data_IF_628328487471
#
_entry.id   IF_628328487471
#
_cell.length_a   1.000
_cell.length_b   1.000
_cell.length_c   1.000
_cell.angle_alpha   90.00
_cell.angle_beta   90.00
_cell.angle_gamma   90.00
#
_symmetry.space_group_name_H-M   'P 1'
#
loop_
_entity.id
_entity.type
_entity.pdbx_description
1 polymer ?
#
# COMPACT_ATOMS: atom_id res chain seq x y z
N UNK A 1 -8.01 -22.84 -49.22
CA UNK A 1 -7.72 -22.38 -47.76
C UNK A 1 -7.26 -21.26 -48.15
N UNK A 2 -7.81 -20.10 -48.21
CA UNK A 2 -7.32 -18.88 -48.49
C UNK A 2 -7.23 -18.30 -47.19
N UNK A 3 -5.89 -17.75 -46.73
CA UNK A 3 -5.27 -16.93 -45.25
C UNK A 3 -6.21 -15.92 -45.36
N UNK A 4 -6.87 -16.12 -44.30
CA UNK A 4 -7.61 -14.75 -43.86
C UNK A 4 -7.20 -14.06 -42.62
N UNK A 5 -6.73 -13.31 -42.96
CA UNK A 5 -5.72 -11.78 -41.92
C UNK A 5 -7.56 -11.20 -41.46
N UNK A 6 -7.05 -11.22 -40.43
CA UNK A 6 -8.12 -10.29 -39.49
C UNK A 6 -7.60 -9.02 -38.88
N UNK A 7 -7.81 -7.70 -39.36
CA UNK A 7 -7.53 -6.72 -39.07
C UNK A 7 -8.44 -5.87 -37.73
N UNK A 8 -7.59 -5.76 -36.72
CA UNK A 8 -8.61 -5.14 -35.39
C UNK A 8 -8.52 -3.74 -35.71
N UNK A 9 -9.56 -3.32 -35.66
CA UNK A 9 -9.56 -1.57 -35.94
C UNK A 9 -9.28 -1.16 -34.90
N UNK A 10 -8.42 0.05 -35.38
CA UNK A 10 -7.66 0.43 -33.87
C UNK A 10 -9.14 1.76 -32.67
N UNK A 11 -10.07 1.54 -33.20
CA UNK A 11 -11.07 1.74 -32.68
C UNK A 11 -11.27 1.28 -31.81
N UNK A 12 -11.81 -0.10 -31.77
CA UNK A 12 -11.95 -1.42 -30.95
C UNK A 12 -10.54 -2.15 -30.22
N UNK A 13 -9.19 -1.35 -30.48
CA UNK A 13 -8.67 -1.79 -29.36
C UNK A 13 -8.86 -1.23 -28.22
N UNK A 14 -9.20 -1.99 -27.20
CA UNK A 14 -9.36 -1.28 -26.02
C UNK A 14 -8.49 0.11 -25.41
N UNK A 15 -8.80 1.18 -25.31
CA UNK A 15 -8.49 2.30 -24.75
C UNK A 15 -7.99 1.95 -23.12
N UNK A 16 -6.86 1.45 -22.89
CA UNK A 16 -6.49 1.28 -21.95
C UNK A 16 -6.68 2.49 -20.71
N UNK A 17 -6.71 3.94 -21.57
CA UNK A 17 -7.21 4.82 -21.00
C UNK A 17 -8.48 4.87 -20.68
N UNK A 18 -9.14 4.69 -21.33
CA UNK A 18 -10.91 4.80 -20.92
C UNK A 18 -11.56 3.48 -20.39
N UNK A 19 -11.23 2.35 -20.25
CA UNK A 19 -11.45 1.57 -19.24
C UNK A 19 -11.36 1.78 -17.55
N UNK A 20 -10.26 2.39 -17.37
CA UNK A 20 -9.46 3.10 -15.84
C UNK A 20 -10.21 4.53 -16.29
N UNK A 21 -10.35 5.05 -17.04
CA UNK A 21 -10.63 6.74 -16.58
C UNK A 21 -12.41 6.44 -16.30
N UNK A 22 -12.17 6.43 -14.44
CA UNK A 22 -13.84 6.67 -14.03
C UNK A 22 -14.17 7.89 -14.43
N UNK A 23 -14.46 8.40 -15.44
CA UNK A 23 -15.33 9.53 -15.30
C UNK A 23 -16.44 9.27 -14.62
N UNK A 24 -17.01 7.48 -14.43
CA UNK A 24 -17.48 7.31 -12.96
C UNK A 24 -16.51 7.62 -11.98
N UNK A 25 -17.36 8.75 -11.14
CA UNK A 25 -16.76 8.89 -9.85
C UNK A 25 -17.24 7.54 -9.21
N UNK A 26 -16.17 6.63 -8.86
CA UNK A 26 -16.01 5.22 -8.07
C UNK A 26 -17.73 5.34 -7.09
N UNK A 27 -18.39 4.19 -7.67
CA UNK A 27 -19.71 4.70 -7.53
C UNK A 27 -20.08 4.02 -6.36
N UNK A 28 -19.14 4.96 -5.13
CA UNK A 28 -19.20 4.53 -3.82
C UNK A 28 -20.79 5.05 -3.23
N UNK A 29 -21.31 6.09 -4.16
CA UNK A 29 -22.91 5.96 -4.17
C UNK A 29 -23.82 4.88 -4.39
N UNK A 30 -23.45 3.76 -5.48
CA UNK A 30 -23.97 2.71 -5.86
C UNK A 30 -23.52 1.90 -4.64
N UNK A 31 -22.94 1.87 -3.61
CA UNK A 31 -22.74 1.42 -2.05
C UNK A 31 -23.73 2.31 -1.23
N UNK A 32 -25.11 2.85 -1.56
CA UNK A 32 -25.74 3.17 -0.46
C UNK A 32 -25.94 1.87 0.47
N UNK A 33 -24.58 2.44 2.34
CA UNK A 33 -25.18 1.46 3.53
C UNK A 33 -23.69 1.72 3.89
N UNK A 34 -23.87 2.26 4.82
CA UNK A 34 -22.99 1.70 6.14
C UNK A 34 -21.68 1.67 6.50
N UNK A 35 -20.89 1.31 5.91
CA UNK A 35 -19.09 1.00 5.94
C UNK A 35 -19.11 2.38 6.22
N UNK A 36 -18.53 2.33 7.81
CA UNK A 36 -16.97 3.03 8.05
C UNK A 36 -16.00 2.74 8.20
N UNK A 37 -15.02 3.61 7.60
CA UNK A 37 -14.05 3.51 6.92
C UNK A 37 -12.55 3.11 8.05
N UNK A 38 -12.59 1.70 8.69
CA UNK A 38 -11.84 1.63 9.48
C UNK A 38 -10.36 1.60 8.67
N UNK A 39 -9.54 2.17 8.50
CA UNK A 39 -8.45 2.32 8.50
C UNK A 39 -6.86 1.83 9.26
N UNK A 40 -7.41 1.98 10.38
CA UNK A 40 -6.99 1.59 11.74
C UNK A 40 -5.77 2.49 11.81
N UNK A 41 -5.60 3.54 11.33
CA UNK A 41 -4.58 4.15 11.02
C UNK A 41 -5.30 5.76 12.06
N UNK A 42 -4.60 6.23 12.74
CA UNK A 42 -4.95 7.53 13.32
C UNK A 42 -3.74 8.41 12.95
N UNK A 43 -4.37 10.00 13.06
CA UNK A 43 -3.31 11.31 12.97
C UNK A 43 -3.59 11.73 13.89
N UNK A 44 -3.18 12.26 14.87
CA UNK A 44 -3.31 12.86 16.29
C UNK A 44 -2.69 14.49 16.34
N UNK A 45 -3.06 15.08 16.13
CA UNK A 45 -2.43 16.74 16.33
C UNK A 45 -2.32 17.51 17.77
N UNK A 46 -0.85 17.60 18.39
CA UNK A 46 -0.50 17.80 19.75
C UNK A 46 -0.02 18.79 19.93
N UNK A 47 -0.96 20.28 20.97
CA UNK A 47 0.09 21.10 21.08
C UNK A 47 0.62 20.80 22.20
N UNK A 48 1.64 20.54 22.77
CA UNK A 48 2.62 19.96 23.98
C UNK A 48 3.04 21.49 24.60
N UNK A 49 3.27 21.47 26.48
CA UNK A 49 3.62 21.99 27.01
C UNK A 49 4.93 22.14 26.56
N UNK A 50 5.67 23.39 26.63
CA UNK A 50 7.23 23.29 26.78
C UNK A 50 7.89 22.78 27.59
N UNK A 51 8.87 22.13 27.73
CA UNK A 51 9.51 22.15 29.09
C UNK A 51 10.03 23.47 29.91
N UNK A 52 10.30 23.25 31.76
CA UNK A 52 10.27 24.12 32.21
C UNK A 52 10.87 23.99 33.43
N UNK A 53 11.63 24.71 34.56
CA UNK A 53 12.16 24.35 35.74
C UNK A 53 11.02 23.89 36.57
N UNK A 54 9.35 24.05 36.26
CA UNK A 54 8.24 23.55 37.15
C UNK A 54 7.77 22.82 36.39
N UNK A 55 8.13 22.23 35.21
CA UNK A 55 7.62 20.94 34.48
C UNK A 55 8.97 20.13 33.64
N UNK A 56 9.85 19.08 34.39
CA UNK A 56 10.73 18.64 33.80
C UNK A 56 10.69 17.16 33.43
N UNK A 57 9.19 16.90 32.86
CA UNK A 57 8.56 15.58 32.16
C UNK A 57 9.36 15.57 31.20
N UNK A 58 9.53 14.04 31.02
CA UNK A 58 10.74 13.67 29.76
C UNK A 58 9.37 14.02 28.51
N UNK A 59 10.38 13.94 27.42
CA UNK A 59 9.49 14.55 26.33
C UNK A 59 8.40 13.05 25.71
N UNK A 60 8.64 11.91 25.88
CA UNK A 60 7.81 10.79 25.88
C UNK A 60 6.78 11.19 26.90
N UNK A 61 7.30 11.47 28.14
CA UNK A 61 5.75 11.53 28.80
C UNK A 61 5.07 12.55 28.11
N UNK A 62 5.72 13.86 28.26
CA UNK A 62 5.07 14.73 27.16
C UNK A 62 3.79 14.18 26.04
N UNK A 63 4.20 13.69 25.32
CA UNK A 63 3.66 12.88 24.24
C UNK A 63 2.60 12.21 24.66
N UNK A 64 2.91 11.30 25.35
CA UNK A 64 1.73 10.04 26.33
C UNK A 64 0.51 10.87 26.91
N UNK A 65 1.11 12.01 27.71
CA UNK A 65 -0.23 13.00 27.96
C UNK A 65 -0.85 13.57 27.31
N UNK A 66 -0.39 14.42 26.30
CA UNK A 66 -0.69 14.84 25.03
C UNK A 66 -1.86 13.41 24.46
N UNK A 67 -1.65 12.52 24.13
CA UNK A 67 -2.55 11.48 23.61
C UNK A 67 -3.80 11.45 24.55
N UNK A 68 -3.34 11.10 25.80
CA UNK A 68 -4.38 11.33 27.10
C UNK A 68 -5.41 11.97 26.82
N UNK A 69 -5.19 13.39 26.78
CA UNK A 69 -5.77 14.89 26.30
C UNK A 69 -6.92 14.53 25.17
N UNK A 70 -6.32 13.75 24.23
CA UNK A 70 -7.07 14.11 22.93
C UNK A 70 -7.84 12.19 23.00
N UNK A 71 -8.15 11.60 24.20
CA UNK A 71 -8.76 10.61 24.41
C UNK A 71 -8.44 9.36 23.72
N UNK A 72 -6.86 9.14 23.77
CA UNK A 72 -6.55 7.81 22.78
C UNK A 72 -6.78 6.74 24.12
N UNK A 73 -6.95 5.50 23.96
CA UNK A 73 -7.54 4.58 24.94
C UNK A 73 -5.84 3.80 24.56
N UNK A 74 -6.14 3.43 25.25
CA UNK A 74 -4.47 2.06 25.64
C UNK A 74 -3.18 2.76 25.57
N UNK A 75 -3.31 4.36 26.52
CA UNK A 75 -1.54 4.72 26.12
C UNK A 75 -0.66 3.76 26.93
N UNK A 76 -1.10 2.88 27.87
CA UNK A 76 0.12 2.47 28.74
C UNK A 76 0.54 1.38 28.06
N UNK A 77 0.05 1.01 26.65
CA UNK A 77 0.93 -0.22 26.28
C UNK A 77 0.67 -0.11 24.31
N UNK A 78 0.78 1.21 24.56
CA UNK A 78 1.55 1.85 23.23
C UNK A 78 2.66 1.47 22.56
N UNK A 79 3.00 0.77 21.55
CA UNK A 79 4.08 0.07 21.09
C UNK A 79 5.17 1.29 20.38
N UNK A 80 6.11 1.81 20.16
CA UNK A 80 7.40 2.63 19.82
C UNK A 80 8.41 1.88 19.00
N UNK A 81 8.79 1.84 18.07
CA UNK A 81 10.25 2.06 17.69
C UNK A 81 10.94 2.94 18.15
N UNK A 82 12.53 2.22 18.71
CA UNK A 82 13.95 3.10 19.15
C UNK A 82 13.96 4.00 17.95
N UNK A 83 13.67 3.58 16.45
CA UNK A 83 14.11 4.76 15.61
C UNK A 83 13.06 6.10 16.37
N UNK A 84 11.88 5.92 16.59
CA UNK A 84 11.50 6.87 16.23
C UNK A 84 11.32 7.90 17.86
N UNK A 85 11.90 7.38 18.79
CA UNK A 85 12.36 7.33 20.39
C UNK A 85 13.94 8.58 20.03
N UNK A 86 14.71 8.09 18.83
CA UNK A 86 15.59 8.21 18.59
C UNK A 86 15.19 9.79 18.45
N UNK A 87 14.17 9.95 17.30
CA UNK A 87 14.01 11.48 16.51
C UNK A 87 13.33 12.18 17.32
N UNK A 88 12.18 11.88 18.53
CA UNK A 88 11.84 12.71 19.28
C UNK A 88 12.65 14.16 19.64
N UNK A 89 13.50 14.35 20.52
CA UNK A 89 14.18 15.19 21.09
C UNK A 89 14.06 16.53 20.30
N UNK A 90 15.14 16.17 18.76
CA UNK A 90 15.43 17.48 17.99
C UNK A 90 13.80 17.87 17.04
N UNK A 91 13.10 16.58 16.86
CA UNK A 91 11.99 16.60 16.24
C UNK A 91 10.53 17.91 16.54
N UNK A 92 10.61 17.53 18.49
CA UNK A 92 9.80 18.39 18.93
C UNK A 92 10.23 19.76 19.25
N UNK A 93 11.46 20.05 18.93
CA UNK A 93 11.87 21.43 19.52
C UNK A 93 11.85 22.06 18.03
N UNK A 94 12.33 21.24 16.86
CA UNK A 94 12.14 22.11 15.44
C UNK A 94 10.55 22.27 15.38
N UNK A 95 9.55 21.68 15.66
CA UNK A 95 8.47 22.03 15.56
C UNK A 95 7.68 23.04 16.52
N UNK A 96 8.40 23.10 17.63
CA UNK A 96 7.96 24.12 18.70
C UNK A 96 6.90 24.00 19.34
N UNK A 97 7.19 22.23 19.29
CA UNK A 97 6.64 21.28 20.24
C UNK A 97 4.79 21.22 19.94
N UNK A 98 4.86 21.68 18.54
CA UNK A 98 3.78 21.35 17.55
C UNK A 98 3.89 20.10 16.90
N UNK A 99 3.08 18.98 16.85
CA UNK A 99 3.77 18.02 16.24
C UNK A 99 1.92 16.78 15.99
N UNK A 100 2.44 16.32 15.05
CA UNK A 100 1.70 15.11 14.75
C UNK A 100 1.61 13.68 14.91
N UNK A 101 1.23 13.10 15.80
CA UNK A 101 1.42 11.40 16.50
C UNK A 101 1.05 10.83 15.50
N UNK A 102 1.28 9.64 14.42
CA UNK A 102 0.97 9.07 13.67
C UNK A 102 0.46 7.22 14.49
N UNK A 103 -0.56 6.51 14.82
CA UNK A 103 -0.87 5.25 15.39
C UNK A 103 -1.50 4.66 14.38
N UNK A 104 -0.66 3.41 14.70
CA UNK A 104 -1.32 2.55 13.42
C UNK A 104 -2.07 1.41 14.68
N UNK A 105 -2.89 0.62 15.02
CA UNK A 105 -3.85 0.33 15.80
C UNK A 105 -2.76 0.89 17.42
N UNK A 106 -2.38 -0.27 18.04
CA UNK A 106 -1.86 -0.04 19.23
C UNK A 106 0.17 0.54 19.35
N UNK A 107 0.25 1.09 17.92
CA UNK A 107 1.84 1.50 18.00
C UNK A 107 1.84 3.01 17.46
N UNK A 108 2.75 3.69 18.08
CA UNK A 108 3.46 4.48 17.35
C UNK A 108 4.24 4.56 16.29
N UNK A 109 3.75 4.90 14.55
CA UNK A 109 4.80 4.33 13.96
C UNK A 109 5.53 5.25 12.97
N UNK A 110 4.82 6.98 13.68
CA UNK A 110 5.85 8.01 13.19
C UNK A 110 4.91 9.19 13.91
N UNK A 111 5.95 10.52 13.41
CA UNK A 111 5.60 11.40 14.45
C UNK A 111 6.07 12.94 13.16
N UNK A 112 5.55 13.75 12.85
CA UNK A 112 5.54 14.65 12.19
C UNK A 112 5.50 16.29 12.86
N UNK A 113 6.11 16.98 12.40
CA UNK A 113 6.22 18.33 12.78
C UNK A 113 5.06 19.29 12.48
N UNK A 114 4.25 20.14 13.01
CA UNK A 114 3.08 21.06 12.80
C UNK A 114 1.69 19.23 12.57
N UNK A 115 0.61 20.33 12.43
CA UNK A 115 -0.48 19.71 11.84
C UNK A 115 -0.47 19.13 10.46
N UNK A 116 -0.78 17.48 10.63
CA UNK A 116 -0.68 17.00 9.22
C UNK A 116 -1.99 16.30 9.21
N UNK A 117 -2.62 16.38 10.09
CA UNK A 117 -4.43 15.48 10.21
C UNK A 117 -5.26 15.18 9.21
N UNK A 118 -4.99 15.58 8.03
CA UNK A 118 -5.49 16.05 6.51
C UNK A 118 -4.80 15.09 5.77
N UNK A 119 -3.36 15.41 5.94
CA UNK A 119 -2.64 14.18 4.95
C UNK A 119 -2.14 13.26 5.27
N UNK A 120 -3.40 12.25 4.82
CA UNK A 120 -3.54 10.62 5.21
C UNK A 120 -3.84 9.79 4.02
N UNK A 121 -2.94 9.06 3.38
CA UNK A 121 -3.18 8.37 1.97
C UNK A 121 -3.28 7.16 2.05
N UNK A 122 -3.73 6.38 1.14
CA UNK A 122 -3.94 4.89 1.01
C UNK A 122 -3.86 4.70 -0.27
N UNK A 123 -3.42 3.45 -0.88
CA UNK A 123 -3.45 2.87 -2.47
C UNK A 123 -3.67 1.48 -2.19
N UNK A 124 -4.74 1.29 -2.89
CA UNK A 124 -5.21 -0.41 -3.48
C UNK A 124 -4.59 -0.42 -4.56
N UNK A 125 -4.26 -1.49 -4.64
CA UNK A 125 -3.37 -2.22 -5.87
C UNK A 125 -4.55 -3.69 -6.09
N UNK A 126 -4.55 -3.79 -7.88
CA UNK A 126 -5.23 -4.65 -7.79
C UNK A 126 -4.18 -5.14 -9.00
N UNK A 127 -3.51 -6.50 -9.28
CA UNK A 127 -2.46 -6.93 -9.57
C UNK A 127 -2.84 -8.01 -10.18
N UNK A 128 -3.56 -7.83 -11.42
CA UNK A 128 -3.76 -8.56 -13.13
C UNK A 128 -2.57 -8.96 -13.58
N UNK A 129 -2.80 -9.70 -14.17
CA UNK A 129 -1.59 -11.03 -14.89
C UNK A 129 -1.40 -10.14 -16.18
N UNK A 130 -2.12 -8.93 -16.94
CA UNK A 130 -1.89 -8.73 -17.73
C UNK A 130 -1.69 -6.57 -17.56
N UNK A 131 -2.09 -6.48 -16.52
CA UNK A 131 -2.65 -5.09 -15.93
C UNK A 131 -2.34 -5.06 -14.67
N UNK A 132 -1.80 -4.10 -14.17
CA UNK A 132 -1.68 -3.55 -12.82
C UNK A 132 -2.71 -2.37 -12.48
N UNK A 133 -3.73 -1.73 -11.56
CA UNK A 133 -4.18 -1.13 -11.44
C UNK A 133 -3.63 -0.92 -9.81
N UNK A 134 -3.78 0.94 -9.85
CA UNK A 134 -3.48 1.50 -8.40
C UNK A 134 -4.91 2.66 -7.82
N UNK A 135 -5.00 2.97 -7.41
CA UNK A 135 -6.17 4.00 -6.70
C UNK A 135 -5.98 4.39 -4.85
N UNK A 136 -5.41 5.55 -5.50
CA UNK A 136 -5.27 6.33 -4.77
C UNK A 136 -6.04 6.62 -3.76
N UNK A 137 -6.30 7.28 -2.61
CA UNK A 137 -7.68 7.22 -1.84
C UNK A 137 -7.13 8.37 -0.22
N UNK A 138 -8.23 8.86 -0.14
CA UNK A 138 -7.78 9.79 1.24
C UNK A 138 -8.83 9.01 2.83
N UNK A 139 -7.70 8.83 3.58
CA UNK A 139 -7.89 7.94 4.25
C UNK A 139 -8.44 8.52 5.11
N UNK A 140 -9.16 9.87 5.75
CA UNK A 140 -10.02 10.46 6.37
C UNK A 140 -11.31 10.26 5.61
N UNK A 141 -11.56 10.48 4.36
CA UNK A 141 -12.54 10.71 3.53
C UNK A 141 -13.42 9.21 3.48
N UNK A 142 -12.33 8.80 2.64
CA UNK A 142 -12.72 7.03 1.78
C UNK A 142 -12.62 7.46 0.49
N UNK A 143 -12.53 9.02 -0.44
CA UNK A 143 -12.62 9.16 -1.75
C UNK A 143 -11.05 8.88 -1.94
N UNK A 144 -11.72 8.32 -3.51
CA UNK A 144 -10.40 7.99 -4.52
C UNK A 144 -10.03 9.76 -5.10
N UNK A 145 -8.75 9.42 -5.10
CA UNK A 145 -8.16 11.08 -5.48
C UNK A 145 -7.59 10.83 -6.69
N UNK A 146 -7.17 9.49 -6.75
CA UNK A 146 -6.67 9.41 -8.64
C UNK A 146 -6.77 7.66 -9.06
N UNK A 147 -6.63 7.26 -10.08
CA UNK A 147 -6.46 6.34 -10.55
C UNK A 147 -5.43 6.53 -11.64
N UNK A 148 -4.59 4.78 -11.77
CA UNK A 148 -3.66 4.59 -12.87
C UNK A 148 -3.42 3.19 -13.17
N UNK A 149 -3.70 2.92 -14.19
CA UNK A 149 -3.23 1.54 -14.68
C UNK A 149 -2.31 1.30 -15.84
N UNK A 150 -1.41 0.11 -15.89
CA UNK A 150 -0.39 0.10 -16.45
C UNK A 150 -0.19 -1.62 -16.86
N UNK A 151 0.17 -1.99 -18.02
CA UNK A 151 0.57 -3.07 -18.40
C UNK A 151 1.78 -3.72 -17.43
N UNK A 152 1.09 -4.95 -17.31
CA UNK A 152 1.92 -5.87 -16.03
C UNK A 152 3.55 -6.01 -17.13
N UNK A 153 4.63 -5.49 -16.54
CA UNK A 153 5.85 -5.54 -17.15
C UNK A 153 6.32 -7.45 -17.16
N UNK A 154 5.85 -7.95 -16.50
CA UNK A 154 5.99 -9.71 -16.47
C UNK A 154 5.78 -10.14 -17.76
N UNK A 155 4.86 -9.47 -18.62
CA UNK A 155 4.47 -10.09 -20.00
C UNK A 155 5.48 -10.77 -20.61
N UNK A 156 6.90 -10.11 -20.56
CA UNK A 156 7.85 -10.00 -21.49
C UNK A 156 8.54 -11.61 -20.87
N UNK A 157 8.45 -12.13 -19.80
CA UNK A 157 8.55 -13.74 -19.65
C UNK A 157 7.49 -14.57 -19.36
N UNK A 158 6.65 -13.94 -19.84
CA UNK A 158 5.24 -14.99 -20.13
C UNK A 158 3.69 -14.21 -20.32
N UNK A 159 3.41 -14.62 -21.17
CA UNK A 159 1.84 -14.30 -21.63
C UNK A 159 1.10 -14.62 -20.60
N UNK A 160 1.14 -16.03 -19.99
CA UNK A 160 0.01 -16.18 -18.48
C UNK A 160 0.73 -16.95 -17.17
N UNK A 161 -0.07 -17.18 -16.44
CA UNK A 161 0.04 -17.48 -15.21
C UNK A 161 1.23 -18.93 -15.00
N UNK A 162 1.07 -19.98 -16.46
CA UNK A 162 1.55 -21.01 -16.28
C UNK A 162 3.21 -20.43 -16.70
N UNK A 163 3.17 -19.74 -18.07
CA UNK A 163 4.52 -19.55 -18.64
C UNK A 163 5.57 -18.84 -17.51
N UNK A 164 4.86 -17.65 -16.89
CA UNK A 164 5.47 -16.91 -15.84
C UNK A 164 5.73 -18.07 -14.52
N UNK A 165 5.35 -19.13 -14.45
CA UNK A 165 6.00 -20.01 -12.98
C UNK A 165 7.00 -20.71 -13.62
N UNK A 166 6.84 -21.12 -15.16
CA UNK A 166 8.19 -21.97 -15.81
C UNK A 166 9.00 -20.71 -15.98
N UNK A 167 8.93 -19.67 -16.59
CA UNK A 167 10.11 -18.45 -16.31
C UNK A 167 10.70 -18.99 -14.78
N UNK A 168 9.97 -18.83 -13.79
CA UNK A 168 10.58 -18.46 -12.31
C UNK A 168 11.33 -19.83 -12.38
N UNK A 169 10.85 -20.74 -12.58
CA UNK A 169 11.28 -22.00 -12.33
C UNK A 169 12.79 -22.48 -13.28
N UNK A 170 12.79 -21.67 -14.22
CA UNK A 170 13.96 -22.29 -15.03
C UNK A 170 15.71 -22.17 -14.38
N UNK A 171 15.41 -20.62 -14.32
CA UNK A 171 17.02 -20.52 -13.63
C UNK A 171 17.18 -19.68 -12.07
N UNK A 172 17.98 -20.01 -11.15
CA UNK A 172 17.92 -19.34 -10.08
C UNK A 172 18.14 -18.00 -10.43
N UNK A 173 17.26 -16.66 -9.76
CA UNK A 173 17.31 -15.44 -9.96
C UNK A 173 16.28 -14.73 -11.13
N UNK A 174 15.56 -16.02 -11.36
CA UNK A 174 14.48 -15.81 -12.10
C UNK A 174 13.37 -15.23 -11.64
N UNK A 175 12.84 -15.58 -10.38
CA UNK A 175 11.69 -15.48 -9.59
C UNK A 175 11.89 -14.10 -8.58
N UNK A 176 13.08 -13.35 -8.43
CA UNK A 176 13.61 -12.29 -7.94
C UNK A 176 13.67 -11.12 -9.60
N UNK A 177 13.65 -11.14 -10.35
CA UNK A 177 13.06 -10.85 -11.77
C UNK A 177 11.83 -10.36 -11.45
N UNK A 178 10.98 -11.42 -11.94
CA UNK A 178 9.39 -11.26 -11.90
C UNK A 178 8.80 -9.97 -10.91
N UNK A 179 9.72 -10.57 -9.43
CA UNK A 179 9.30 -9.70 -8.40
C UNK A 179 9.65 -7.94 -8.77
N UNK A 180 11.01 -7.91 -9.24
CA UNK A 180 11.60 -7.00 -9.31
C UNK A 180 10.70 -5.88 -10.12
N UNK A 181 10.31 -6.74 -11.54
CA UNK A 181 9.45 -6.27 -12.48
C UNK A 181 8.00 -5.74 -11.99
N UNK A 182 7.35 -6.18 -11.24
CA UNK A 182 5.92 -6.14 -10.56
C UNK A 182 6.44 -4.85 -9.24
N UNK A 183 7.37 -4.97 -8.78
CA UNK A 183 7.47 -4.06 -7.79
C UNK A 183 7.77 -3.29 -8.07
N UNK A 184 8.43 -2.60 -9.53
CA UNK A 184 8.56 -1.64 -9.93
C UNK A 184 7.42 -0.77 -10.97
N UNK A 185 6.58 -1.78 -11.32
CA UNK A 185 5.17 -1.06 -11.72
C UNK A 185 4.43 -1.16 -11.09
N UNK A 186 4.46 -1.30 -9.28
CA UNK A 186 3.88 -0.72 -7.94
C UNK A 186 4.49 0.93 -7.60
N UNK A 187 5.83 0.82 -8.11
CA UNK A 187 6.40 2.21 -7.66
C UNK A 187 6.07 3.13 -8.71
N UNK A 188 5.97 3.01 -9.84
CA UNK A 188 5.89 4.07 -11.04
C UNK A 188 4.06 4.53 -10.83
N UNK A 189 3.29 3.53 -10.59
CA UNK A 189 1.59 3.56 -9.94
C UNK A 189 1.70 4.71 -8.99
N UNK A 190 2.22 4.66 -7.95
CA UNK A 190 2.38 4.98 -6.48
C UNK A 190 2.81 6.71 -7.03
N UNK A 191 3.77 6.93 -7.51
CA UNK A 191 4.36 8.31 -8.49
C UNK A 191 3.45 8.94 -9.48
N UNK A 192 2.90 8.48 -10.29
CA UNK A 192 2.05 8.57 -10.89
C UNK A 192 0.63 9.16 -10.66
N UNK A 193 -0.13 8.12 -9.68
CA UNK A 193 -1.58 8.53 -8.99
C UNK A 193 -0.96 10.02 -7.75
N UNK A 194 0.12 9.52 -7.25
CA UNK A 194 0.30 10.86 -6.04
C UNK A 194 0.56 11.94 -7.18
N UNK A 195 1.29 12.26 -8.63
CA UNK A 195 1.65 13.87 -9.20
C UNK A 195 0.45 13.69 -9.27
N UNK A 196 -0.98 13.08 -9.73
CA UNK A 196 -2.35 13.44 -10.52
C UNK A 196 -2.90 14.02 -9.12
N UNK A 197 -2.83 13.54 -7.90
CA UNK A 197 -3.36 14.08 -6.85
C UNK A 197 -2.68 15.38 -6.49
N UNK A 198 -1.65 15.76 -6.60
CA UNK A 198 -0.86 16.49 -5.90
C UNK A 198 -0.40 16.46 -4.36
N UNK A 199 -0.38 15.07 -4.09
CA UNK A 199 -0.02 14.26 -2.98
C UNK A 199 1.62 13.67 -2.79
N UNK A 200 1.65 14.31 -1.44
CA UNK A 200 3.70 13.45 -1.65
C UNK A 200 3.33 11.96 -1.08
N UNK A 201 3.91 11.18 -1.50
CA UNK A 201 4.27 9.88 -1.52
C UNK A 201 4.54 9.50 0.15
N UNK A 202 5.19 10.27 0.83
CA UNK A 202 5.61 10.23 2.14
C UNK A 202 4.17 10.04 3.07
N UNK A 203 2.82 10.74 2.27
CA UNK A 203 1.62 10.80 3.36
C UNK A 203 1.47 9.40 3.20
N UNK A 204 1.25 8.67 2.09
CA UNK A 204 0.92 7.51 2.40
C UNK A 204 1.48 6.14 2.77
N UNK A 205 0.10 5.73 4.09
CA UNK A 205 0.79 5.12 4.79
C UNK A 205 -0.19 3.79 5.11
N UNK A 206 -0.50 3.55 3.38
CA UNK A 206 -1.75 2.07 3.71
C UNK A 206 -1.65 1.69 2.38
N UNK A 207 -0.58 0.45 2.35
CA UNK A 207 -1.10 -0.32 1.09
C UNK A 207 -2.08 -1.24 1.08
N UNK A 208 -2.73 -1.83 0.13
CA UNK A 208 -3.72 -2.80 0.14
C UNK A 208 -3.53 -3.45 -1.51
N UNK A 209 -3.53 -5.15 -1.45
CA UNK A 209 -2.90 -5.52 -2.97
C UNK A 209 -4.20 -6.75 -2.65
N UNK A 210 -4.42 -7.10 -3.77
CA UNK A 210 -5.50 -7.68 -4.09
C UNK A 210 -4.82 -8.31 -5.77
N UNK A 211 -4.80 -9.53 -6.14
CA UNK A 211 -4.45 -9.97 -7.21
C UNK A 211 -4.63 -11.76 -7.01
N UNK A 212 -4.51 -12.55 -8.17
CA UNK A 212 -4.26 -13.65 -8.32
C UNK A 212 -3.26 -14.45 -7.44
N UNK A 213 -3.45 -15.46 -7.61
CA UNK A 213 -2.84 -16.49 -6.75
C UNK A 213 -0.97 -16.52 -6.92
N UNK A 214 -0.68 -16.08 -8.54
CA UNK A 214 0.32 -16.69 -8.97
C UNK A 214 0.47 -15.06 -8.61
N UNK A 215 0.31 -14.19 -8.99
CA UNK A 215 1.02 -12.62 -8.77
C UNK A 215 1.18 -12.31 -7.67
N UNK A 216 0.03 -12.34 -6.38
CA UNK A 216 0.54 -12.67 -5.18
C UNK A 216 1.94 -12.89 -4.64
N UNK A 217 1.95 -14.31 -5.04
CA UNK A 217 3.46 -15.17 -5.11
C UNK A 217 4.28 -14.26 -5.68
N UNK A 218 4.89 -14.06 -7.01
CA UNK A 218 5.25 -13.25 -7.82
C UNK A 218 5.87 -12.02 -6.84
N UNK A 219 4.91 -11.06 -6.77
CA UNK A 219 5.33 -9.72 -5.79
C UNK A 219 5.82 -10.21 -4.34
N UNK A 220 5.53 -11.12 -3.95
CA UNK A 220 6.41 -11.44 -2.35
C UNK A 220 7.80 -12.33 -2.92
N UNK A 221 8.43 -12.72 -3.58
CA UNK A 221 9.01 -13.63 -3.98
C UNK A 221 8.98 -14.88 -3.35
N UNK A 222 7.42 -15.30 -3.16
CA UNK A 222 7.55 -16.69 -2.65
C UNK A 222 7.58 -17.56 -4.19
N UNK A 223 8.51 -18.68 -3.56
CA UNK A 223 8.34 -19.65 -4.98
C UNK A 223 6.90 -20.48 -5.67
N UNK A 224 5.96 -20.04 -7.05
CA UNK A 224 5.17 -20.77 -7.26
C UNK A 224 4.97 -21.88 -7.68
N UNK A 225 6.09 -22.23 -7.83
CA UNK A 225 6.73 -23.79 -8.52
C UNK A 225 5.55 -24.99 -8.60
N UNK A 226 5.22 -24.96 -7.17
CA UNK A 226 4.08 -25.88 -6.67
C UNK A 226 2.36 -25.36 -7.51
N UNK A 227 2.07 -24.07 -7.39
CA UNK A 227 0.51 -23.87 -7.85
C UNK A 227 0.05 -24.42 -9.12
N UNK A 228 1.19 -24.52 -10.30
CA UNK A 228 0.64 -24.99 -11.61
C UNK A 228 0.50 -26.70 -11.55
N UNK A 229 1.67 -27.63 -11.45
CA UNK A 229 1.02 -28.94 -10.83
C UNK A 229 0.42 -29.67 -10.09
N UNK A 230 -0.44 -30.37 -10.59
CA UNK A 230 -1.13 -30.95 -9.59
C UNK A 230 0.17 -31.84 -8.32
N UNK A 231 -0.62 -31.65 -6.84
CA UNK A 231 -2.11 -31.34 -6.44
C UNK A 231 -2.21 -29.92 -6.47
N UNK A 232 -1.96 -29.10 -7.18
CA UNK A 232 -1.55 -27.50 -6.85
C UNK A 232 -1.61 -26.87 -5.41
N UNK A 233 -0.76 -27.09 -5.07
CA UNK A 233 -0.34 -26.46 -3.66
C UNK A 233 0.19 -24.91 -3.72
N UNK A 234 -0.14 -24.03 -3.09
CA UNK A 234 0.44 -22.56 -2.96
C UNK A 234 1.22 -22.39 -1.41
N UNK A 235 2.01 -21.46 -1.25
CA UNK A 235 2.82 -20.90 -0.16
C UNK A 235 1.62 -21.14 1.02
N UNK A 236 0.63 -20.43 0.81
CA UNK A 236 -0.10 -19.40 1.77
C UNK A 236 -1.70 -19.11 1.24
N UNK A 237 -2.41 -19.00 1.99
CA UNK A 237 -4.11 -18.60 1.69
C UNK A 237 -4.00 -17.50 2.60
N UNK A 238 -3.58 -17.24 3.71
CA UNK A 238 -4.16 -16.00 4.52
C UNK A 238 -3.44 -14.94 3.99
N UNK A 239 -4.47 -13.47 4.40
CA UNK A 239 -3.66 -12.68 4.83
C UNK A 239 -2.70 -12.29 5.76
N UNK A 240 -1.70 -11.25 4.73
CA UNK A 240 -0.81 -10.83 5.34
C UNK A 240 -0.91 -9.56 5.73
N UNK A 241 -0.11 -9.38 6.81
CA UNK A 241 0.42 -8.14 7.43
C UNK A 241 1.73 -7.25 6.87
N UNK A 242 2.51 -6.89 6.79
CA UNK A 242 3.83 -6.71 6.06
C UNK A 242 4.09 -5.09 6.31
N UNK A 243 5.27 -4.93 6.16
CA UNK A 243 5.89 -3.19 6.64
C UNK A 243 6.95 -3.58 5.28
N UNK A 244 6.82 -2.21 4.72
CA UNK A 244 8.18 -1.73 3.48
C UNK A 244 9.21 -2.59 3.10
N UNK A 245 9.58 -2.99 4.66
CA UNK A 245 11.07 -3.55 4.05
C UNK A 245 10.62 -4.93 3.98
N UNK A 246 9.82 -5.34 4.03
CA UNK A 246 9.58 -7.26 4.07
C UNK A 246 9.59 -7.44 2.04
N UNK A 247 8.98 -5.99 1.32
CA UNK A 247 8.93 -5.82 0.09
C UNK A 247 10.50 -5.27 -0.92
N UNK A 248 11.46 -5.81 -1.17
CA UNK A 248 12.22 -5.47 -1.51
C UNK A 248 12.35 -4.35 -2.99
N UNK A 249 12.65 -3.24 -2.52
CA UNK A 249 12.63 -1.69 -3.54
C UNK A 249 11.58 -1.29 -3.71
N UNK A 250 10.07 -1.59 -2.97
CA UNK A 250 9.17 -0.79 -3.03
C UNK A 250 9.57 0.28 -2.39
N UNK A 251 9.38 1.50 -3.13
CA UNK A 251 9.68 2.93 -2.75
C UNK A 251 8.38 3.78 -1.79
N UNK A 252 8.24 3.69 -0.87
CA UNK A 252 7.21 4.68 -0.25
C UNK A 252 7.72 4.99 1.17
N UNK A 253 6.97 5.41 1.89
CA UNK A 253 7.18 5.52 3.44
C UNK A 253 7.31 4.62 4.44
N UNK A 254 9.03 4.26 5.09
CA UNK A 254 9.13 3.21 5.32
C UNK A 254 8.08 2.76 6.13
N UNK A 255 7.13 3.76 6.70
CA UNK A 255 6.74 3.54 7.91
C UNK A 255 4.90 3.36 7.79
N UNK A 256 5.07 2.65 6.09
CA UNK A 256 3.56 2.56 5.83
C UNK A 256 3.52 0.92 6.01
N UNK A 257 1.92 0.49 5.99
CA UNK A 257 1.71 -1.35 5.85
C UNK A 257 1.27 -1.33 5.07
N UNK A 258 1.75 -2.74 4.42
CA UNK A 258 0.99 -3.22 3.20
C UNK A 258 0.11 -4.81 4.34
N UNK A 259 -1.11 -4.57 3.43
CA UNK A 259 -2.18 -5.64 3.64
C UNK A 259 -2.24 -6.07 2.40
N UNK A 260 -2.03 -7.49 2.51
CA UNK A 260 -2.19 -8.14 0.94
C UNK A 260 -3.47 -9.41 1.37
N UNK A 261 -4.33 -9.47 0.40
CA UNK A 261 -5.59 -9.86 0.80
C UNK A 261 -5.39 -11.82 0.73
N UNK A 262 -6.24 -12.41 1.23
CA UNK A 262 -6.24 -14.04 1.20
C UNK A 262 -6.74 -14.51 -0.14
N UNK A 263 -5.70 -15.28 -0.39
CA UNK A 263 -5.91 -16.51 -1.74
C UNK A 263 -6.93 -17.54 -1.26
N UNK A 264 -7.52 -17.64 -2.00
CA UNK A 264 -8.64 -19.28 -1.68
C UNK A 264 -7.87 -20.59 -2.49
N UNK A 265 -7.32 -20.49 -3.12
CA UNK A 265 -6.88 -21.86 -4.02
C UNK A 265 -5.74 -21.62 -4.72
N UNK A 266 -5.29 -22.19 -5.83
CA UNK A 266 -4.05 -22.14 -6.64
C UNK A 266 -4.12 -21.06 -8.24
N UNK A 267 -5.47 -21.37 -8.44
CA UNK A 267 -5.87 -20.37 -9.63
C UNK A 267 -7.25 -19.29 -9.33
N UNK A 268 -7.57 -19.30 -7.99
CA UNK A 268 -8.69 -18.26 -7.07
C UNK A 268 -7.78 -17.74 -6.33
N UNK A 269 -7.41 -16.23 -6.40
CA UNK A 269 -6.95 -15.31 -5.68
C UNK A 269 -7.61 -14.71 -4.76
N UNK A 270 -7.16 -13.24 -4.93
CA UNK A 270 -8.16 -12.21 -4.20
C UNK A 270 -8.47 -11.38 -5.02
N UNK A 271 -8.47 -11.46 -6.46
CA UNK A 271 -8.97 -10.40 -7.38
C UNK A 271 -10.71 -10.85 -7.70
#
# INVERSE_FOLDING_TARGET
FEDTVIEVPSEIRLDYKRVFSSNLKGDINRIKNNFSLGTNLKKVFLDLKKPSLDDQRSDWGRIKDGLSSKKIENISNLKTSLEILKKIPVLIREANFKITVILYNNEIINIEKGDTTKSSYGIAFDVGTTTVAGYLVDLNTGEELSAVAKANPQIIYGDDVISRIGFAQNQKGNLEILQREIVNALNEIIKETAQKAGVDTNNIYKITIAGNTCMHHLLLGLNPSYIAPSPYILVIKESLSLKVKDVPGLSINPTAHIYILPNISAFVGAD
#
